data_IF_408787174869
#
_entry.id   IF_408787174869
#
_cell.length_a   1.000
_cell.length_b   1.000
_cell.length_c   1.000
_cell.angle_alpha   90.00
_cell.angle_beta   90.00
_cell.angle_gamma   90.00
#
_symmetry.space_group_name_H-M   'P 1'
#
loop_
_entity.id
_entity.type
_entity.pdbx_description
1 polymer ?
#
# COMPACT_ATOMS: atom_id res chain seq x y z
N UNK A 1 -22.65 6.21 7.27
CA UNK A 1 -21.89 5.31 6.83
C UNK A 1 -21.84 4.09 7.79
N UNK A 2 -22.04 2.66 6.84
CA UNK A 2 -21.63 1.46 7.73
C UNK A 2 -20.43 0.99 8.77
N UNK A 3 -19.00 1.70 8.01
CA UNK A 3 -18.03 1.46 8.64
C UNK A 3 -17.41 2.42 9.62
N UNK A 4 -18.42 3.44 9.75
CA UNK A 4 -18.15 4.23 10.86
C UNK A 4 -19.00 4.09 12.35
N UNK A 5 -20.42 3.35 11.51
CA UNK A 5 -21.13 2.60 12.85
C UNK A 5 -20.44 1.30 13.56
N UNK A 6 -19.61 1.05 12.69
CA UNK A 6 -18.94 -0.23 13.87
C UNK A 6 -17.69 0.55 14.08
N UNK A 7 -17.00 0.64 13.55
CA UNK A 7 -16.09 1.26 14.68
C UNK A 7 -16.49 2.47 15.70
N UNK A 8 -18.10 2.99 15.93
CA UNK A 8 -18.14 3.48 16.63
C UNK A 8 -18.81 3.00 17.90
N UNK A 9 -18.80 1.42 17.81
CA UNK A 9 -19.04 0.41 18.89
C UNK A 9 -17.86 -0.07 19.22
N UNK A 10 -16.52 0.42 19.31
CA UNK A 10 -15.35 -0.36 19.74
C UNK A 10 -15.08 0.63 21.18
N UNK A 11 -14.32 -0.03 22.05
CA UNK A 11 -13.77 1.20 23.54
C UNK A 11 -12.85 2.55 22.35
N UNK A 12 -13.15 3.39 23.05
CA UNK A 12 -12.45 4.70 22.62
C UNK A 12 -10.97 4.43 21.99
N UNK A 13 -10.36 3.69 23.13
CA UNK A 13 -8.87 3.81 22.96
C UNK A 13 -8.71 3.02 22.51
N UNK A 14 -9.31 2.05 21.23
CA UNK A 14 -8.84 1.28 20.05
C UNK A 14 -9.56 1.74 18.67
N UNK A 15 -11.04 2.47 19.00
CA UNK A 15 -11.36 3.15 17.57
C UNK A 15 -10.29 4.27 17.42
N UNK A 16 -9.73 4.62 18.45
CA UNK A 16 -8.90 6.04 17.85
C UNK A 16 -7.96 5.27 16.91
N UNK A 17 -7.01 4.52 17.16
CA UNK A 17 -5.78 3.99 16.73
C UNK A 17 -6.27 3.24 15.09
N UNK A 18 -7.72 3.16 14.84
CA UNK A 18 -8.13 2.78 13.60
C UNK A 18 -8.88 3.47 12.69
N UNK A 19 -8.56 5.31 13.49
CA UNK A 19 -8.96 5.95 12.94
C UNK A 19 -10.34 6.77 12.40
N UNK A 20 -10.85 6.25 13.79
CA UNK A 20 -12.21 6.73 14.14
C UNK A 20 -12.10 8.06 15.13
N UNK A 21 -12.92 9.02 14.17
CA UNK A 21 -12.98 10.35 15.37
C UNK A 21 -14.38 11.06 15.21
N UNK A 22 -14.88 10.86 16.43
CA UNK A 22 -16.19 11.78 16.52
C UNK A 22 -16.46 13.64 15.59
N UNK A 23 -15.19 13.89 15.64
CA UNK A 23 -14.96 15.31 14.85
C UNK A 23 -13.80 14.57 14.08
N UNK A 24 -13.54 15.64 13.24
CA UNK A 24 -12.37 15.90 12.54
C UNK A 24 -11.65 16.65 13.18
N UNK A 25 -9.76 16.26 13.33
CA UNK A 25 -9.11 16.68 13.76
C UNK A 25 -8.72 17.71 12.89
N UNK A 26 -8.21 19.24 13.85
CA UNK A 26 -8.12 20.66 13.00
C UNK A 26 -6.92 20.34 12.19
N UNK A 27 -6.70 20.79 11.52
CA UNK A 27 -5.88 21.16 10.20
C UNK A 27 -4.58 21.34 11.02
N UNK A 28 -3.53 20.65 11.13
CA UNK A 28 -2.13 20.76 11.63
C UNK A 28 -1.05 21.68 10.64
N UNK A 29 -0.40 23.04 11.69
CA UNK A 29 0.31 23.56 10.86
C UNK A 29 1.43 23.06 9.46
N UNK A 30 1.91 23.30 8.39
CA UNK A 30 2.55 22.56 7.79
C UNK A 30 3.67 22.13 8.06
N UNK A 31 4.31 22.85 8.93
CA UNK A 31 6.01 21.90 9.88
C UNK A 31 5.81 20.55 10.67
N UNK A 32 4.34 20.66 11.34
CA UNK A 32 3.69 19.52 11.89
C UNK A 32 4.00 18.26 10.98
N UNK A 33 3.54 18.67 9.94
CA UNK A 33 2.49 17.27 8.91
C UNK A 33 4.08 16.34 8.27
N UNK A 34 5.00 18.06 8.27
CA UNK A 34 6.69 17.60 7.51
C UNK A 34 7.07 16.81 8.45
N UNK A 35 6.94 16.99 9.81
CA UNK A 35 7.55 16.35 10.99
C UNK A 35 7.23 15.14 11.18
N UNK A 36 5.91 14.52 10.87
CA UNK A 36 5.38 13.73 10.90
C UNK A 36 5.45 12.44 9.71
N UNK A 37 4.99 13.20 8.75
CA UNK A 37 5.44 12.70 7.53
C UNK A 37 6.85 11.79 8.00
N UNK A 38 7.82 12.49 8.06
CA UNK A 38 9.26 12.41 8.52
C UNK A 38 9.08 10.65 9.57
N UNK A 39 8.98 10.86 10.52
CA UNK A 39 8.82 10.10 12.18
C UNK A 39 7.85 9.10 11.19
N UNK A 40 6.96 9.29 10.48
CA UNK A 40 6.06 7.96 10.06
C UNK A 40 7.25 6.92 9.12
N UNK A 41 7.57 8.06 7.90
CA UNK A 41 8.28 7.26 7.08
C UNK A 41 9.71 6.67 7.32
N UNK A 42 9.74 7.17 8.23
CA UNK A 42 11.66 6.65 8.73
C UNK A 42 11.12 5.25 9.55
N UNK A 43 10.39 4.94 10.76
CA UNK A 43 10.06 4.21 11.27
C UNK A 43 9.18 3.34 10.40
N UNK A 44 8.15 3.12 9.25
CA UNK A 44 7.47 2.19 8.81
C UNK A 44 8.95 1.58 7.85
N UNK A 45 9.95 2.65 7.20
CA UNK A 45 10.70 1.87 6.85
C UNK A 45 11.89 1.18 7.02
N UNK A 46 12.25 1.84 8.40
CA UNK A 46 13.00 1.22 9.07
C UNK A 46 12.66 -0.25 9.77
N UNK A 47 11.09 -0.40 10.09
CA UNK A 47 10.46 -1.97 10.46
C UNK A 47 10.82 -2.90 9.62
N UNK A 48 10.58 -2.87 8.06
CA UNK A 48 10.81 -3.64 7.29
C UNK A 48 12.11 -3.88 6.85
N UNK A 49 12.99 -2.68 6.74
CA UNK A 49 14.31 -3.38 6.69
C UNK A 49 15.16 -3.83 8.20
N UNK A 50 14.62 -3.84 9.04
CA UNK A 50 14.78 -4.28 10.54
C UNK A 50 14.57 -5.56 10.17
N UNK A 51 13.47 -5.89 9.85
CA UNK A 51 13.03 -7.01 10.15
C UNK A 51 13.70 -8.25 8.54
N UNK A 52 13.63 -7.79 7.59
CA UNK A 52 14.37 -8.48 6.28
C UNK A 52 15.80 -8.60 6.23
N UNK A 53 16.40 -7.39 6.72
CA UNK A 53 18.10 -7.58 7.09
C UNK A 53 18.54 -8.04 7.95
N UNK A 54 18.03 -8.12 9.30
CA UNK A 54 18.22 -8.83 10.51
C UNK A 54 17.47 -10.25 10.84
N UNK A 55 16.86 -10.49 10.07
CA UNK A 55 15.78 -12.25 10.68
C UNK A 55 16.59 -13.22 9.78
N UNK A 56 17.54 -13.69 10.28
CA UNK A 56 18.38 -14.75 10.04
C UNK A 56 17.05 -15.83 8.58
N UNK A 57 15.77 -15.96 9.54
CA UNK A 57 14.31 -16.54 8.18
C UNK A 57 14.72 -15.82 7.32
N UNK A 58 14.16 -14.39 6.96
CA UNK A 58 14.07 -13.94 5.48
C UNK A 58 16.02 -13.86 4.88
N UNK A 59 16.78 -14.07 5.71
CA UNK A 59 18.01 -14.00 4.80
C UNK A 59 18.39 -14.71 4.12
N UNK A 60 17.96 -16.29 5.03
CA UNK A 60 18.24 -17.69 4.26
C UNK A 60 17.34 -17.93 3.20
N UNK A 61 16.24 -17.47 3.25
CA UNK A 61 15.50 -17.43 1.69
C UNK A 61 15.33 -15.91 0.59
N UNK A 62 16.91 -15.66 0.78
CA UNK A 62 17.10 -14.58 0.07
C UNK A 62 15.54 -13.25 -0.06
N UNK A 63 15.61 -13.07 0.72
CA UNK A 63 14.51 -12.19 0.81
C UNK A 63 15.01 -10.69 0.53
N UNK A 64 14.61 -9.72 -0.59
CA UNK A 64 15.31 -8.77 -0.30
C UNK A 64 14.93 -7.94 1.17
N UNK A 65 15.88 -6.74 1.87
CA UNK A 65 16.04 -5.80 2.73
C UNK A 65 14.51 -4.83 2.38
N UNK A 66 14.35 -4.95 1.45
CA UNK A 66 13.00 -3.97 0.93
C UNK A 66 12.81 -3.87 -0.42
N UNK A 67 11.36 -4.04 -0.32
CA UNK A 67 11.07 -4.19 -2.27
C UNK A 67 10.75 -2.53 -2.21
N UNK A 68 11.32 -1.93 -3.10
CA UNK A 68 11.07 -0.72 -3.50
C UNK A 68 9.96 0.69 -3.79
N UNK A 69 8.94 -0.65 -3.93
CA UNK A 69 8.00 -0.20 -4.58
C UNK A 69 7.05 0.51 -3.18
N UNK A 70 7.35 -0.28 -1.68
CA UNK A 70 7.39 0.22 -0.47
C UNK A 70 7.83 1.93 -0.03
N UNK A 71 8.70 2.12 -0.75
CA UNK A 71 9.56 3.46 -0.57
C UNK A 71 8.25 4.82 -0.93
N UNK A 72 7.92 3.82 -2.66
CA UNK A 72 6.80 4.86 -2.69
C UNK A 72 5.23 5.29 -2.07
N UNK A 73 5.34 3.30 -1.40
CA UNK A 73 4.12 3.42 -0.95
C UNK A 73 3.86 4.34 0.27
N UNK A 74 5.34 4.65 1.16
CA UNK A 74 5.50 5.24 2.48
C UNK A 74 4.97 7.02 1.89
N UNK A 75 5.69 7.25 0.83
CA UNK A 75 4.96 8.66 0.33
C UNK A 75 3.54 8.64 0.44
N UNK A 76 2.96 7.96 0.26
CA UNK A 76 1.11 8.07 0.01
C UNK A 76 0.92 7.81 1.47
N UNK A 77 1.21 6.96 2.35
CA UNK A 77 0.63 6.41 3.48
C UNK A 77 0.87 7.59 4.27
N UNK A 78 2.38 8.07 4.46
CA UNK A 78 2.87 8.98 5.53
C UNK A 78 2.62 10.66 5.50
N UNK A 79 3.11 10.52 3.89
CA UNK A 79 2.79 12.08 3.33
C UNK A 79 1.53 12.20 3.01
N UNK A 80 0.89 11.37 1.99
CA UNK A 80 -0.33 12.06 1.53
C UNK A 80 -1.73 11.24 1.99
N UNK A 81 -2.11 10.97 3.81
CA UNK A 81 -2.82 10.02 4.32
C UNK A 81 -3.70 10.49 3.88
N UNK A 82 -4.30 11.80 3.94
CA UNK A 82 -5.93 11.70 3.38
C UNK A 82 -6.41 11.26 1.96
N UNK A 83 -5.37 11.01 1.03
CA UNK A 83 -5.50 10.80 -0.42
C UNK A 83 -6.10 8.84 -0.35
N UNK A 84 -7.25 8.83 -1.34
CA UNK A 84 -7.95 7.57 -0.85
C UNK A 84 -6.82 6.24 -1.24
N UNK A 85 -6.12 7.15 -2.60
CA UNK A 85 -4.63 5.79 -2.74
C UNK A 85 -3.93 5.62 -2.10
N UNK A 86 -4.15 6.22 -0.44
CA UNK A 86 -3.01 5.55 0.43
C UNK A 86 -4.08 4.69 1.67
N UNK A 87 -5.22 4.36 1.68
CA UNK A 87 -5.95 3.84 2.45
C UNK A 87 -5.81 2.44 2.60
N UNK A 88 -6.02 1.91 3.16
CA UNK A 88 -6.00 0.29 3.89
C UNK A 88 -6.29 -0.70 2.67
N UNK A 89 -7.07 -0.66 1.82
CA UNK A 89 -7.93 -1.14 1.00
C UNK A 89 -7.11 -1.21 -0.03
N UNK A 90 -6.49 0.33 -0.64
CA UNK A 90 -5.29 0.36 -1.58
C UNK A 90 -3.79 -0.34 -1.75
N UNK A 91 -3.62 0.05 -0.24
CA UNK A 91 -1.90 -0.29 0.34
C UNK A 91 -2.09 -1.79 0.04
N UNK A 92 -3.02 -2.82 0.88
CA UNK A 92 -3.09 -4.24 1.20
C UNK A 92 -3.02 -4.83 -0.02
N UNK A 93 -4.32 -4.45 -0.80
CA UNK A 93 -5.04 -5.24 -1.93
C UNK A 93 -4.47 -4.62 -3.33
N UNK A 94 -3.98 -3.33 -3.56
CA UNK A 94 -3.09 -2.71 -4.90
C UNK A 94 -1.71 -3.93 -4.87
N UNK A 95 -1.17 -4.13 -3.81
CA UNK A 95 -0.09 -4.71 -3.55
C UNK A 95 0.19 -6.36 -3.57
N UNK A 96 -0.90 -6.99 -3.20
CA UNK A 96 -1.34 -8.23 -3.02
C UNK A 96 -2.04 -8.36 -4.53
N UNK A 97 -2.83 -8.04 -4.91
CA UNK A 97 -2.80 -8.49 -6.50
C UNK A 97 -2.17 -8.00 -7.80
N UNK A 98 -1.39 -6.74 -7.23
CA UNK A 98 -0.46 -6.56 -7.94
C UNK A 98 0.97 -7.73 -8.40
N UNK A 99 1.18 -8.33 -6.84
CA UNK A 99 1.90 -9.22 -6.68
C UNK A 99 1.45 -10.56 -7.64
N UNK A 100 0.21 -11.18 -7.42
CA UNK A 100 0.10 -11.68 -7.84
C UNK A 100 0.05 -11.70 -9.36
N UNK A 101 -0.69 -11.40 -9.77
CA UNK A 101 -0.29 -11.17 -11.17
C UNK A 101 0.78 -11.04 -12.01
N UNK A 102 2.28 -10.62 -11.21
CA UNK A 102 2.98 -10.21 -11.51
C UNK A 102 3.98 -12.02 -11.39
N UNK A 103 3.43 -12.89 -10.15
CA UNK A 103 4.22 -14.06 -10.72
C UNK A 103 3.48 -14.71 -11.31
N UNK A 104 2.10 -14.56 -12.04
CA UNK A 104 1.18 -15.75 -12.74
C UNK A 104 2.19 -15.20 -14.40
N UNK A 105 2.15 -14.21 -14.15
CA UNK A 105 2.96 -14.08 -15.56
C UNK A 105 3.69 -14.15 -16.15
N UNK A 106 4.53 -13.96 -14.81
CA UNK A 106 6.15 -14.21 -15.03
C UNK A 106 6.56 -15.62 -15.15
N UNK A 107 5.64 -16.68 -14.05
CA UNK A 107 5.75 -17.89 -14.43
C UNK A 107 4.79 -18.22 -16.08
N UNK A 108 4.21 -17.93 -16.46
CA UNK A 108 3.44 -18.50 -17.70
C UNK A 108 4.71 -18.06 -18.82
N UNK A 109 5.30 -16.79 -18.91
CA UNK A 109 6.47 -16.99 -19.58
C UNK A 109 7.49 -17.37 -19.33
N UNK A 110 7.79 -18.09 -17.94
CA UNK A 110 8.76 -18.97 -17.91
C UNK A 110 8.77 -20.69 -18.36
N UNK A 111 7.53 -20.66 -19.24
CA UNK A 111 6.94 -22.26 -19.69
C UNK A 111 7.79 -21.86 -21.23
N UNK A 112 8.14 -20.93 -21.63
CA UNK A 112 9.17 -21.03 -22.62
C UNK A 112 10.65 -21.84 -22.28
N UNK A 113 10.24 -22.67 -23.56
CA UNK A 113 11.86 -23.88 -23.50
C UNK A 113 12.96 -23.96 -23.06
N UNK A 114 13.55 -22.47 -23.70
CA UNK A 114 14.42 -21.92 -23.35
C UNK A 114 14.77 -21.09 -22.66
N UNK A 115 16.12 -20.88 -21.58
CA UNK A 115 16.03 -20.34 -20.69
C UNK A 115 17.12 -19.14 -21.28
N UNK A 116 17.55 -18.99 -22.05
CA UNK A 116 18.22 -17.75 -22.79
C UNK A 116 16.75 -17.03 -23.81
N UNK A 117 15.81 -17.78 -24.21
CA UNK A 117 14.52 -16.96 -24.73
C UNK A 117 14.09 -16.41 -23.51
N UNK A 118 13.88 -17.29 -22.43
CA UNK A 118 12.67 -16.69 -21.60
C UNK A 118 13.47 -14.92 -20.95
N UNK A 119 15.02 -15.04 -20.52
CA UNK A 119 15.70 -14.30 -20.00
C UNK A 119 15.56 -12.54 -21.22
N UNK A 120 15.61 -13.05 -22.54
CA UNK A 120 15.01 -11.49 -23.56
C UNK A 120 13.95 -11.39 -23.34
N UNK A 121 13.28 -12.01 -23.27
CA UNK A 121 11.55 -11.85 -23.27
C UNK A 121 11.46 -10.84 -21.62
N UNK A 122 11.69 -11.42 -20.71
CA UNK A 122 11.23 -10.92 -19.77
C UNK A 122 11.20 -9.72 -19.09
N UNK A 123 11.48 -8.70 -19.97
CA UNK A 123 11.05 -7.17 -20.06
C UNK A 123 9.38 -7.33 -20.27
N UNK A 124 9.26 -7.86 -21.53
CA UNK A 124 7.82 -7.88 -22.08
C UNK A 124 6.44 -8.41 -20.81
N UNK A 125 7.27 -9.71 -19.80
CA UNK A 125 6.00 -10.24 -19.13
C UNK A 125 6.13 -8.90 -17.65
N UNK A 126 7.59 -8.44 -17.29
CA UNK A 126 7.09 -6.85 -16.69
C UNK A 126 6.49 -6.14 -17.04
N UNK A 127 6.12 -5.61 -18.01
CA UNK A 127 5.31 -4.52 -18.69
C UNK A 127 3.81 -5.25 -19.16
N UNK A 128 3.75 -6.31 -19.42
CA UNK A 128 2.62 -7.23 -18.90
C UNK A 128 2.04 -7.38 -18.23
N UNK A 129 2.88 -7.19 -16.72
CA UNK A 129 2.41 -7.80 -15.12
C UNK A 129 2.13 -6.59 -15.11
N UNK A 130 2.94 -5.01 -15.17
CA UNK A 130 2.11 -3.89 -14.48
C UNK A 130 0.87 -3.61 -15.55
N UNK A 131 1.06 -3.48 -16.68
CA UNK A 131 -0.47 -3.38 -17.81
C UNK A 131 -2.00 -4.04 -17.25
N UNK A 132 -1.44 -5.11 -16.79
CA UNK A 132 -2.72 -6.29 -16.62
C UNK A 132 -3.23 -5.71 -14.81
N UNK A 133 -2.09 -5.44 -13.96
CA UNK A 133 -1.78 -5.19 -12.72
C UNK A 133 -2.87 -3.88 -12.41
N UNK A 134 -2.38 -2.49 -13.25
CA UNK A 134 -3.81 -1.47 -13.32
C UNK A 134 -4.84 -1.77 -13.64
N UNK A 135 -5.12 -2.34 -14.39
CA UNK A 135 -6.85 -3.11 -15.03
C UNK A 135 -7.02 -3.55 -14.16
N UNK A 136 -6.52 -4.66 -13.44
CA UNK A 136 -7.31 -5.42 -12.08
C UNK A 136 -7.07 -4.23 -10.61
N UNK A 137 -6.36 -3.30 -10.54
CA UNK A 137 -6.77 -2.60 -9.84
C UNK A 137 -7.79 -1.41 -9.65
N UNK A 138 -7.92 -0.99 -11.30
CA UNK A 138 -9.46 -0.46 -11.47
C UNK A 138 -10.31 -1.06 -11.34
N UNK A 139 -10.38 -2.40 -11.83
CA UNK A 139 -11.86 -3.54 -12.00
C UNK A 139 -11.97 -3.60 -9.97
N UNK A 140 -11.06 -3.66 -9.50
CA UNK A 140 -11.01 -4.28 -8.28
C UNK A 140 -11.58 -2.99 -7.10
N UNK A 141 -11.44 -1.57 -7.43
CA UNK A 141 -11.09 -0.65 -6.62
C UNK A 141 -9.93 -0.46 -5.47
N UNK A 142 -8.81 -1.04 -5.91
CA UNK A 142 -7.97 -0.87 -5.11
C UNK A 142 -6.65 -0.57 -5.28
N UNK A 143 -6.81 1.10 -6.45
CA UNK A 143 -5.41 1.41 -7.20
C UNK A 143 -4.63 2.13 -5.55
N UNK A 144 -3.46 1.74 -6.15
CA UNK A 144 -2.20 2.27 -5.25
C UNK A 144 -1.04 2.10 -6.09
N UNK A 145 -0.91 3.12 -7.00
CA UNK A 145 0.11 3.60 -7.49
C UNK A 145 1.39 3.02 -7.34
N UNK A 146 2.49 2.91 -6.35
CA UNK A 146 3.05 1.58 -5.67
C UNK A 146 2.92 0.61 -6.09
N UNK A 147 2.03 0.18 -6.35
CA UNK A 147 2.02 -1.43 -6.05
C UNK A 147 1.93 -1.83 -7.83
N UNK A 148 1.85 -0.93 -8.99
CA UNK A 148 2.38 -1.27 -10.47
C UNK A 148 3.67 -1.79 -10.16
N UNK A 149 4.73 -0.86 -9.72
CA UNK A 149 5.71 -1.35 -9.55
C UNK A 149 6.03 -2.61 -8.64
N UNK A 150 5.46 -3.12 -7.63
CA UNK A 150 5.48 -4.65 -7.04
C UNK A 150 4.74 -5.74 -8.30
N UNK A 151 4.14 -5.14 -9.62
CA UNK A 151 3.54 -6.39 -10.03
C UNK A 151 4.93 -6.87 -11.59
N UNK A 152 5.96 -5.78 -11.55
CA UNK A 152 6.87 -5.68 -12.66
C UNK A 152 8.09 -6.73 -11.68
N UNK A 153 8.01 -6.74 -10.46
CA UNK A 153 9.81 -7.49 -10.22
C UNK A 153 9.65 -8.45 -9.97
N UNK A 154 8.61 -9.83 -10.30
CA UNK A 154 9.11 -11.64 -10.61
C UNK A 154 9.73 -11.44 -11.46
N UNK A 155 9.71 -10.61 -12.83
CA UNK A 155 10.30 -10.67 -14.11
C UNK A 155 11.30 -9.51 -14.01
N UNK A 156 11.85 -8.67 -13.13
CA UNK A 156 13.07 -7.74 -13.02
C UNK A 156 13.97 -7.91 -12.14
N UNK A 157 13.95 -8.38 -10.79
CA UNK A 157 14.65 -8.83 -10.16
C UNK A 157 14.71 -10.52 -9.97
N UNK A 158 15.89 -10.91 -10.03
CA UNK A 158 16.30 -12.43 -10.08
C UNK A 158 15.88 -13.01 -8.28
N UNK A 159 15.97 -12.20 -7.27
CA UNK A 159 15.89 -12.35 -6.10
C UNK A 159 14.40 -12.37 -5.69
N UNK A 160 13.19 -11.14 -6.29
CA UNK A 160 12.00 -11.94 -6.50
C UNK A 160 11.82 -13.14 -7.06
N UNK A 161 12.11 -13.57 -8.15
CA UNK A 161 12.25 -14.59 -8.84
C UNK A 161 12.11 -15.69 -8.34
N UNK A 162 13.49 -15.86 -7.69
CA UNK A 162 13.64 -17.01 -7.04
C UNK A 162 12.90 -17.49 -5.57
N UNK A 163 12.46 -16.22 -4.68
CA UNK A 163 11.41 -16.23 -3.99
C UNK A 163 9.94 -17.06 -4.50
N UNK A 164 9.35 -16.72 -5.59
CA UNK A 164 8.44 -17.52 -6.49
C UNK A 164 7.38 -17.35 -5.75
N UNK A 165 6.58 -18.36 -5.41
CA UNK A 165 4.99 -17.85 -4.73
C UNK A 165 5.33 -17.24 -3.31
N UNK A 166 6.03 -17.69 -2.66
CA UNK A 166 6.46 -16.79 -1.18
C UNK A 166 7.36 -15.64 -1.10
N UNK A 167 6.73 -14.77 -2.92
CA UNK A 167 6.55 -13.21 -3.01
C UNK A 167 5.56 -12.92 -2.44
N UNK A 168 4.13 -13.52 -2.44
CA UNK A 168 3.19 -13.27 -2.23
C UNK A 168 2.88 -12.89 -0.52
N UNK A 169 3.49 -13.85 0.07
CA UNK A 169 2.83 -13.55 2.00
C UNK A 169 3.99 -12.50 2.17
N UNK A 170 5.54 -12.31 2.21
CA UNK A 170 6.00 -11.34 1.79
C UNK A 170 5.69 -9.70 1.86
N UNK A 171 4.65 -9.53 0.27
CA UNK A 171 4.04 -8.60 -0.21
C UNK A 171 3.26 -8.54 1.04
N UNK A 172 2.12 -9.63 1.31
CA UNK A 172 1.27 -9.22 2.52
C UNK A 172 1.97 -8.68 3.77
N UNK A 173 2.83 -9.28 3.93
CA UNK A 173 3.58 -9.14 5.64
C UNK A 173 3.60 -7.48 5.65
N UNK A 174 4.73 -6.80 4.41
CA UNK A 174 5.34 -5.56 4.36
C UNK A 174 4.31 -4.52 4.22
N UNK A 175 2.80 -5.07 3.56
CA UNK A 175 1.76 -3.57 3.28
C UNK A 175 1.31 -3.80 4.52
N UNK A 176 1.00 -5.06 5.35
CA UNK A 176 0.84 -4.84 7.08
C UNK A 176 1.34 -3.93 7.60
N UNK A 177 2.78 -4.59 7.96
CA UNK A 177 4.04 -3.90 8.82
C UNK A 177 3.76 -2.08 8.65
N UNK A 178 3.73 -2.00 7.48
CA UNK A 178 3.94 -0.29 6.71
C UNK A 178 2.19 0.17 7.52
N UNK A 179 1.02 -0.28 7.15
CA UNK A 179 0.14 -0.22 7.76
C UNK A 179 -0.01 -0.27 9.21
N UNK A 180 0.73 -1.18 10.17
CA UNK A 180 0.78 -0.82 11.61
C UNK A 180 1.21 0.14 12.20
N UNK A 181 2.46 0.86 11.40
CA UNK A 181 3.05 1.72 11.81
C UNK A 181 2.39 3.18 11.02
N UNK A 182 1.38 3.11 10.13
CA UNK A 182 1.02 4.28 9.86
C UNK A 182 -0.59 4.36 10.51
N UNK A 183 -1.01 3.33 11.13
CA UNK A 183 -2.44 3.51 12.21
C UNK A 183 -1.27 3.66 13.58
N UNK A 184 -0.61 3.45 13.93
CA UNK A 184 0.24 3.56 15.24
C UNK A 184 0.72 5.55 15.20
N UNK A 185 1.77 5.91 14.41
CA UNK A 185 2.13 7.17 14.81
C UNK A 185 1.54 7.89 13.50
N UNK A 186 0.23 7.95 12.54
CA UNK A 186 -0.16 9.09 12.24
C UNK A 186 -1.33 9.45 12.88
N UNK A 187 -1.98 8.34 14.32
CA UNK A 187 -2.97 8.85 14.83
C UNK A 187 -2.69 9.32 15.78
N UNK A 188 -1.22 9.83 16.67
CA UNK A 188 -0.51 10.44 17.27
C UNK A 188 -1.53 11.81 17.29
N UNK A 189 -1.25 12.77 16.14
CA UNK A 189 -1.74 14.26 15.93
C UNK A 189 -2.07 14.28 15.02
N UNK A 190 -2.54 13.23 13.99
CA UNK A 190 -3.33 12.98 12.77
C UNK A 190 -4.46 12.37 12.89
N UNK A 191 -4.68 12.02 11.75
CA UNK A 191 -5.80 10.58 11.69
C UNK A 191 -5.62 9.99 10.34
N UNK A 192 -5.65 8.65 10.49
CA UNK A 192 -5.64 7.57 9.44
C UNK A 192 -5.97 6.11 10.41
N UNK A 193 -6.75 5.49 9.28
CA UNK A 193 -7.44 5.55 7.72
C UNK A 193 -8.32 7.21 7.74
N UNK A 194 -8.49 7.30 7.09
CA UNK A 194 -10.12 8.25 6.32
C UNK A 194 -11.39 7.49 6.30
N UNK A 195 -10.83 6.35 5.67
CA UNK A 195 -11.50 4.96 5.88
C UNK A 195 -11.00 3.97 5.41
N UNK A 196 -11.60 2.65 5.97
CA UNK A 196 -10.92 1.02 5.53
C UNK A 196 -11.62 0.79 3.82
N UNK A 197 -12.84 0.67 3.74
CA UNK A 197 -13.25 -0.59 2.25
C UNK A 197 -13.25 0.73 1.33
N UNK A 198 -13.91 1.94 1.66
CA UNK A 198 -14.76 2.13 0.66
C UNK A 198 -14.95 4.30 1.02
N UNK A 199 -14.89 5.42 0.19
CA UNK A 199 -14.57 6.53 0.55
C UNK A 199 -16.01 6.97 0.88
N UNK A 200 -16.02 8.32 1.89
CA UNK A 200 -17.38 8.36 2.22
C UNK A 200 -17.91 9.33 0.54
N UNK A 201 -19.40 8.74 0.60
CA UNK A 201 -19.64 9.70 -0.32
C UNK A 201 -19.65 10.78 0.08
N UNK A 202 -19.35 12.10 -1.19
CA UNK A 202 -19.24 13.49 -0.80
C UNK A 202 -20.36 13.98 -0.73
N UNK A 203 -20.70 14.72 0.26
CA UNK A 203 -21.54 15.61 0.88
C UNK A 203 -22.23 16.52 -0.18
N UNK A 204 -23.54 16.17 -0.45
CA UNK A 204 -23.91 16.70 -1.42
C UNK A 204 -23.85 18.73 -1.46
N UNK A 205 -23.31 19.18 -2.32
CA UNK A 205 -23.52 20.61 -2.26
C UNK A 205 -24.57 21.39 -1.68
N UNK A 206 -24.68 22.12 -0.13
CA UNK A 206 -25.82 22.49 -0.55
C UNK A 206 -26.01 23.70 -1.30
N UNK A 207 -27.52 24.24 -1.92
CA UNK A 207 -27.86 24.87 -2.87
C UNK A 207 -27.08 26.82 -2.64
N UNK A 208 -26.38 26.87 -3.75
CA UNK A 208 -25.76 28.13 -3.68
C UNK A 208 -27.28 29.50 -3.56
N UNK A 209 -27.29 29.94 -2.07
CA UNK A 209 -28.73 30.51 -2.09
C UNK A 209 -28.52 32.06 -2.76
N UNK A 210 -28.62 32.08 -3.35
CA UNK A 210 -28.03 33.46 -4.52
C UNK A 210 -28.62 34.92 -3.57
N UNK A 211 -28.12 35.52 -2.95
CA UNK A 211 -28.58 37.09 -2.18
C UNK A 211 -29.50 37.46 -2.94
N UNK A 212 -30.41 38.18 -2.76
CA UNK A 212 -31.74 38.63 -3.04
C UNK A 212 -31.17 40.27 -3.77
N UNK A 213 -31.59 40.30 -5.02
CA UNK A 213 -30.83 41.34 -5.42
C UNK A 213 -31.47 42.83 -5.28
#
# INVERSE_FOLDING_TARGET
MPEQSLLARLPRWLSHWLGYRPDPPKPLPQYLVWFWSFISAFCGLSVLQALFNYSQYFIDRGVPGIIASYGASAVLVFGAIESPLAQPRALIFGHFLSALVGVCITKLFSLIPDEERFNSVRWLAASLSSAIAIVVMQITQTTHPPAGATALLPATSDAVWNLSWYFLPVTLLSSTMILAVALLVNNIQRRYPTFWIAPPKPKAALPQTNPPK
#
